data_IF_903758701489
#
_entry.id   IF_903758701489
#
_cell.length_a   1.000
_cell.length_b   1.000
_cell.length_c   1.000
_cell.angle_alpha   90.00
_cell.angle_beta   90.00
_cell.angle_gamma   90.00
#
_symmetry.space_group_name_H-M   'P 1'
#
loop_
_entity.id
_entity.type
_entity.pdbx_description
1 polymer ?
#
# COMPACT_ATOMS: atom_id res chain seq x y z
N UNK A 1 16.22 2.91 -27.30
CA UNK A 1 16.59 1.09 -26.38
C UNK A 1 16.99 1.03 -24.86
N UNK A 2 16.63 1.64 -23.98
CA UNK A 2 17.00 1.55 -22.38
C UNK A 2 16.37 0.47 -21.91
N UNK A 3 16.94 -0.85 -21.61
CA UNK A 3 17.39 -1.73 -20.58
C UNK A 3 16.88 -1.57 -19.70
N UNK A 4 15.72 -1.08 -19.22
CA UNK A 4 15.33 -1.53 -17.54
C UNK A 4 15.65 -2.54 -16.81
N UNK A 5 16.07 -2.43 -16.66
CA UNK A 5 16.90 -3.44 -15.42
C UNK A 5 15.90 -3.78 -14.45
N UNK A 6 14.73 -5.06 -14.60
CA UNK A 6 13.45 -5.37 -13.99
C UNK A 6 14.24 -6.59 -12.89
N UNK A 7 15.22 -5.90 -11.74
CA UNK A 7 15.61 -6.72 -10.77
C UNK A 7 14.18 -6.99 -9.92
N UNK A 8 13.30 -6.71 -9.67
CA UNK A 8 12.19 -6.97 -8.65
C UNK A 8 11.11 -8.32 -9.12
N UNK A 9 10.95 -9.08 -10.69
CA UNK A 9 9.60 -9.31 -11.09
C UNK A 9 9.68 -10.57 -10.80
N UNK A 10 9.99 -11.43 -9.54
CA UNK A 10 9.45 -13.06 -9.33
C UNK A 10 8.83 -12.95 -8.19
N UNK A 11 7.67 -13.50 -8.43
CA UNK A 11 6.30 -14.29 -7.21
C UNK A 11 7.69 -13.98 -5.88
N UNK A 12 8.38 -14.89 -6.25
CA UNK A 12 9.17 -15.03 -4.75
C UNK A 12 9.82 -13.81 -4.35
N UNK A 13 10.24 -13.01 -5.21
CA UNK A 13 10.72 -11.52 -4.16
C UNK A 13 9.42 -10.85 -3.66
N UNK A 14 8.61 -10.82 -4.58
CA UNK A 14 7.37 -10.28 -4.22
C UNK A 14 6.88 -11.27 -2.59
N UNK A 15 6.69 -12.02 -2.56
CA UNK A 15 6.71 -13.21 -1.00
C UNK A 15 7.71 -12.56 0.00
N UNK A 16 8.90 -11.97 -0.63
CA UNK A 16 9.88 -12.02 0.39
C UNK A 16 9.70 -10.41 0.91
N UNK A 17 9.49 -9.24 0.21
CA UNK A 17 9.09 -8.54 0.81
C UNK A 17 7.97 -8.18 1.41
N UNK A 18 6.84 -8.78 1.43
CA UNK A 18 5.72 -8.95 2.06
C UNK A 18 5.76 -9.57 3.70
N UNK A 19 6.81 -10.29 3.66
CA UNK A 19 7.04 -11.32 4.63
C UNK A 19 8.12 -10.37 5.90
N UNK A 20 8.63 -9.63 5.00
CA UNK A 20 9.57 -8.13 5.91
C UNK A 20 8.48 -7.72 6.64
N UNK A 21 7.70 -7.46 6.15
CA UNK A 21 6.28 -5.92 6.78
C UNK A 21 5.62 -7.18 7.62
N UNK A 22 5.27 -8.34 7.30
CA UNK A 22 4.63 -9.29 8.22
C UNK A 22 5.62 -9.54 9.57
N UNK A 23 6.92 -9.63 9.44
CA UNK A 23 7.63 -9.72 10.73
C UNK A 23 7.85 -8.41 11.10
N UNK A 24 7.45 -7.48 10.88
CA UNK A 24 7.77 -6.09 11.57
C UNK A 24 7.05 -5.81 12.33
N UNK A 25 5.80 -5.99 11.80
CA UNK A 25 4.68 -5.89 12.98
C UNK A 25 4.54 -6.86 13.86
N UNK A 26 4.64 -8.74 13.41
CA UNK A 26 4.59 -9.23 14.84
C UNK A 26 5.99 -9.16 15.93
N UNK A 27 6.92 -8.16 15.89
CA UNK A 27 8.34 -8.49 16.63
C UNK A 27 8.11 -6.58 17.03
N UNK A 28 7.18 -6.18 16.55
CA UNK A 28 6.59 -4.71 17.58
C UNK A 28 7.70 -3.48 17.22
N UNK A 29 8.41 -3.64 15.83
CA UNK A 29 9.33 -3.03 15.48
C UNK A 29 8.93 -1.32 15.41
N UNK A 30 9.65 -0.56 15.26
CA UNK A 30 9.66 0.87 15.11
C UNK A 30 8.38 1.25 13.64
N UNK A 31 7.59 2.14 14.59
CA UNK A 31 7.22 3.27 13.22
C UNK A 31 7.90 3.16 12.12
N UNK A 32 9.22 3.50 11.82
CA UNK A 32 9.68 4.51 11.01
C UNK A 32 10.53 2.67 9.96
N UNK A 33 10.69 1.65 10.74
CA UNK A 33 10.70 0.15 9.92
C UNK A 33 9.78 -0.27 9.68
N UNK A 34 8.11 0.27 10.03
CA UNK A 34 7.10 -0.41 9.18
C UNK A 34 6.96 1.07 8.51
N UNK A 35 7.39 1.99 8.45
CA UNK A 35 7.18 3.18 7.12
C UNK A 35 7.95 2.42 6.26
N UNK A 36 9.71 2.11 5.78
CA UNK A 36 10.12 1.94 4.95
C UNK A 36 10.00 0.68 4.42
N UNK A 37 9.15 -0.02 5.10
CA UNK A 37 8.93 -1.44 4.82
C UNK A 37 7.60 -1.38 3.64
N UNK A 38 6.53 -0.67 4.35
CA UNK A 38 5.40 0.22 2.84
C UNK A 38 6.23 0.81 1.74
N UNK A 39 7.19 1.38 2.33
CA UNK A 39 8.05 2.43 1.08
C UNK A 39 8.72 1.28 -0.34
N UNK A 40 9.18 0.28 0.63
CA UNK A 40 9.52 -0.86 -0.35
C UNK A 40 8.18 -1.62 -1.04
N UNK A 41 7.45 -1.76 -0.48
CA UNK A 41 6.14 -2.40 -0.99
C UNK A 41 6.03 -1.45 -2.26
N UNK A 42 5.63 -0.45 -2.19
CA UNK A 42 5.28 1.01 -3.16
C UNK A 42 5.92 0.84 -4.62
N UNK A 43 7.59 0.59 -4.11
CA UNK A 43 8.51 0.62 -5.28
C UNK A 43 8.27 -0.68 -5.88
N UNK A 44 8.09 -1.66 -4.85
CA UNK A 44 7.91 -3.01 -5.49
C UNK A 44 6.55 -3.32 -6.32
N UNK A 45 5.27 -2.35 -6.22
CA UNK A 45 4.09 -1.91 -6.97
C UNK A 45 4.75 -1.28 -8.08
N UNK A 46 5.14 -0.49 -8.07
CA UNK A 46 5.65 0.48 -9.35
C UNK A 46 6.61 -0.51 -9.98
N UNK A 47 7.42 -1.20 -9.80
CA UNK A 47 8.50 -1.47 -10.35
C UNK A 47 7.94 -3.02 -11.10
N UNK A 48 7.09 -2.90 -11.50
CA UNK A 48 6.18 -4.21 -12.25
C UNK A 48 5.60 -5.57 -11.30
N UNK A 49 5.82 -5.14 -10.11
CA UNK A 49 5.27 -5.95 -9.29
C UNK A 49 3.93 -6.57 -8.90
N UNK A 50 2.87 -5.92 -9.82
CA UNK A 50 1.55 -5.42 -10.18
C UNK A 50 1.36 -6.83 -11.33
N UNK A 51 2.14 -7.36 -12.02
CA UNK A 51 2.04 -7.98 -12.91
C UNK A 51 2.15 -9.66 -12.46
N UNK A 52 1.87 -9.58 -11.33
CA UNK A 52 1.46 -10.71 -10.38
C UNK A 52 0.31 -10.43 -9.74
N UNK A 53 -0.54 -10.16 -10.42
CA UNK A 53 -2.07 -9.56 -9.83
C UNK A 53 -2.56 -10.44 -8.29
N UNK A 54 -2.34 -11.93 -8.60
CA UNK A 54 -3.10 -13.15 -7.37
C UNK A 54 -1.98 -12.61 -6.20
N UNK A 55 -0.95 -12.75 -6.71
CA UNK A 55 0.41 -12.90 -5.47
C UNK A 55 0.28 -11.51 -4.40
N UNK A 56 0.34 -9.89 -5.85
CA UNK A 56 0.38 -9.10 -4.84
C UNK A 56 -1.14 -8.70 -4.56
N UNK A 57 -2.64 -9.23 -5.06
CA UNK A 57 -3.44 -9.06 -4.02
C UNK A 57 -4.01 -9.64 -2.70
N UNK A 58 -2.99 -10.99 -3.05
CA UNK A 58 -3.05 -12.01 -1.31
C UNK A 58 -2.10 -11.60 -0.69
N UNK A 59 -0.94 -11.33 -0.54
CA UNK A 59 -0.12 -10.58 -0.09
C UNK A 59 -0.70 -9.22 0.74
N UNK A 60 -1.31 -8.27 0.09
CA UNK A 60 -1.97 -6.53 0.40
C UNK A 60 -3.08 -7.41 1.64
N UNK A 61 -3.58 -8.32 0.93
CA UNK A 61 -5.07 -8.59 1.98
C UNK A 61 -4.45 -9.46 3.10
N UNK A 62 -3.27 -9.96 3.17
CA UNK A 62 -2.94 -11.08 4.02
C UNK A 62 -2.09 -9.59 5.14
N UNK A 63 -1.87 -8.64 4.84
CA UNK A 63 -1.15 -7.01 5.09
C UNK A 63 -1.97 -6.10 5.61
N UNK A 64 -3.69 -6.32 5.40
CA UNK A 64 -4.43 -5.32 5.38
C UNK A 64 -4.22 -5.07 7.21
N UNK A 65 -4.48 -5.40 7.72
CA UNK A 65 -4.63 -5.30 9.25
C UNK A 65 -3.56 -4.12 9.97
N UNK A 66 -2.01 -4.72 9.70
CA UNK A 66 -1.00 -3.72 9.79
C UNK A 66 -0.99 -2.39 8.70
N UNK A 67 -1.29 -2.25 7.81
CA UNK A 67 -1.74 -1.12 6.95
C UNK A 67 -2.85 -0.48 6.99
N UNK A 68 -4.27 -0.79 7.57
CA UNK A 68 -4.83 -0.16 8.52
C UNK A 68 -4.87 0.96 9.41
N UNK A 69 -3.83 0.27 9.99
CA UNK A 69 -3.41 0.85 11.06
C UNK A 69 -2.34 1.93 10.85
N UNK A 70 -1.26 1.80 10.21
CA UNK A 70 -0.41 2.81 9.38
C UNK A 70 -1.36 3.99 8.89
N UNK A 71 -2.59 3.41 8.09
CA UNK A 71 -3.20 4.51 7.28
C UNK A 71 -3.96 5.57 8.24
N UNK A 72 -4.13 4.76 9.68
CA UNK A 72 -4.67 5.97 10.90
C UNK A 72 -3.37 6.18 11.60
N UNK A 73 -2.67 6.29 11.66
CA UNK A 73 -1.88 6.49 12.59
C UNK A 73 -1.48 8.43 12.40
N UNK A 74 -1.27 8.92 13.93
CA UNK A 74 -1.34 9.97 13.92
C UNK A 74 -0.06 10.65 13.53
N UNK A 75 0.88 9.71 12.85
CA UNK A 75 2.07 9.89 12.79
C UNK A 75 2.53 10.10 11.31
N UNK A 76 1.75 11.09 10.59
CA UNK A 76 2.29 12.01 9.20
C UNK A 76 2.85 11.00 8.59
N UNK A 77 3.53 10.83 8.36
CA UNK A 77 5.12 9.83 7.20
C UNK A 77 4.20 9.13 7.19
N UNK A 78 4.37 7.87 8.64
CA UNK A 78 3.44 6.39 8.36
C UNK A 78 2.60 6.07 7.43
N UNK A 79 1.36 7.12 7.71
CA UNK A 79 0.25 7.54 7.17
C UNK A 79 0.02 7.66 5.91
N UNK A 80 0.78 8.59 5.52
CA UNK A 80 1.10 9.14 4.21
C UNK A 80 1.63 7.62 3.29
N UNK A 81 3.17 7.21 3.55
CA UNK A 81 3.49 5.73 3.04
C UNK A 81 2.58 4.64 2.84
N UNK A 82 1.84 4.79 3.45
CA UNK A 82 0.26 3.34 3.83
C UNK A 82 -0.76 4.33 2.70
N UNK A 83 -1.05 5.28 2.77
CA UNK A 83 -1.95 5.90 1.81
C UNK A 83 -1.10 6.14 -0.01
N UNK A 84 0.18 6.49 0.06
CA UNK A 84 0.85 5.98 -0.97
C UNK A 84 0.75 4.98 -1.86
N UNK A 85 0.93 3.77 -1.32
CA UNK A 85 0.65 2.45 -1.58
C UNK A 85 -0.54 2.16 -2.23
N UNK A 86 -1.50 2.20 -1.34
CA UNK A 86 -3.15 2.37 -1.73
C UNK A 86 -3.22 3.03 -3.29
N UNK A 87 -2.67 4.33 -3.35
CA UNK A 87 -2.56 4.66 -4.56
C UNK A 87 -2.01 3.98 -5.37
N UNK A 88 -0.52 3.77 -5.44
CA UNK A 88 0.28 2.96 -6.54
C UNK A 88 -0.21 1.10 -6.36
N UNK A 89 -1.08 0.84 -5.57
CA UNK A 89 -1.52 -0.23 -6.03
C UNK A 89 -2.42 -0.38 -7.08
N UNK A 90 -3.65 0.46 -6.67
CA UNK A 90 -5.05 1.19 -7.40
C UNK A 90 -4.36 1.21 -9.08
N UNK A 91 -3.19 2.09 -8.98
CA UNK A 91 -2.70 2.65 -10.76
C UNK A 91 -2.43 1.01 -11.08
N UNK A 92 -1.65 0.58 -11.03
CA UNK A 92 -0.79 -0.39 -10.89
C UNK A 92 -1.78 -1.93 -11.38
N UNK A 93 -2.55 -1.84 -10.49
CA UNK A 93 -2.99 -3.93 -10.58
C UNK A 93 -4.81 -3.37 -11.47
N UNK A 94 -4.87 -2.07 -11.91
CA UNK A 94 -6.59 -1.41 -12.35
C UNK A 94 -7.60 -2.11 -11.26
N UNK A 95 -8.61 -2.85 -12.69
CA UNK A 95 -9.74 -3.62 -12.12
C UNK A 95 -9.34 -4.30 -10.74
N UNK A 96 -8.16 -5.38 -10.85
CA UNK A 96 -7.60 -6.60 -9.85
C UNK A 96 -7.39 -5.66 -8.43
N UNK A 97 -8.03 -4.77 -7.93
CA UNK A 97 -7.60 -4.18 -7.41
C UNK A 97 -8.56 -4.08 -6.17
N UNK A 98 -9.99 -4.12 -6.88
CA UNK A 98 -11.86 -4.59 -6.49
C UNK A 98 -11.73 -5.45 -5.28
N UNK A 99 -11.29 -6.53 -4.97
CA UNK A 99 -11.63 -7.06 -3.86
C UNK A 99 -10.76 -6.43 -2.53
N UNK A 100 -9.54 -5.68 -2.87
CA UNK A 100 -9.08 -4.81 -1.80
C UNK A 100 -9.63 -3.75 -1.16
N UNK A 101 -10.53 -2.64 -1.65
CA UNK A 101 -11.36 -1.68 -1.99
C UNK A 101 -12.06 -2.13 -0.32
N UNK A 102 -13.22 -3.27 -0.24
CA UNK A 102 -13.65 -3.43 1.11
C UNK A 102 -12.57 -3.24 2.84
N UNK A 103 -11.51 -3.85 2.09
CA UNK A 103 -10.42 -3.70 3.31
C UNK A 103 -9.85 -2.27 3.33
N UNK A 104 -9.70 -1.05 2.80
CA UNK A 104 -8.96 0.06 3.27
C UNK A 104 -9.87 1.51 2.92
N UNK A 105 -11.09 1.08 2.16
CA UNK A 105 -12.23 2.37 1.97
C UNK A 105 -12.69 2.87 3.70
N UNK A 106 -13.35 1.89 4.02
CA UNK A 106 -13.94 2.34 5.62
C UNK A 106 -12.95 2.90 6.45
N UNK A 107 -11.18 3.04 6.27
CA UNK A 107 -10.35 3.57 6.86
C UNK A 107 -10.12 5.05 6.71
N UNK A 108 -9.97 5.11 4.74
CA UNK A 108 -9.93 6.12 3.99
C UNK A 108 -11.06 7.13 4.00
N UNK A 109 -11.98 6.75 3.98
CA UNK A 109 -13.29 7.57 4.42
C UNK A 109 -13.37 8.07 5.77
N UNK A 110 -13.20 7.22 6.83
CA UNK A 110 -12.60 8.18 8.47
C UNK A 110 -11.51 8.96 8.10
N UNK A 111 -10.51 9.04 7.66
CA UNK A 111 -9.31 10.11 7.60
C UNK A 111 -10.29 11.54 6.53
N UNK A 112 -11.18 11.48 5.74
CA UNK A 112 -11.73 12.64 4.97
C UNK A 112 -12.56 13.15 6.00
N UNK A 113 -12.77 12.49 7.52
CA UNK A 113 -13.96 13.21 8.37
C UNK A 113 -13.27 14.12 9.12
N UNK A 114 -11.98 13.77 9.17
CA UNK A 114 -10.68 14.19 10.15
C UNK A 114 -10.17 16.31 10.06
N UNK A 115 -10.47 16.73 11.01
CA UNK A 115 -10.54 18.62 10.59
C UNK A 115 -8.80 18.22 10.63
N UNK A 116 -8.19 18.12 10.39
CA UNK A 116 -6.70 17.43 9.66
C UNK A 116 -6.67 18.02 8.40
N UNK A 117 -6.58 18.90 7.63
CA UNK A 117 -6.79 18.85 5.81
C UNK A 117 -5.65 18.50 5.35
N UNK A 118 -4.65 18.12 5.56
CA UNK A 118 -3.46 17.51 5.54
C UNK A 118 -3.77 15.71 5.01
N UNK A 119 -4.42 15.15 6.07
CA UNK A 119 -5.12 13.67 5.72
C UNK A 119 -6.30 13.33 5.47
N UNK A 120 -7.20 14.46 5.42
CA UNK A 120 -8.64 14.64 4.62
C UNK A 120 -7.80 14.54 3.07
N UNK A 121 -7.12 15.68 2.60
CA UNK A 121 -6.77 15.99 1.00
C UNK A 121 -6.37 14.53 0.90
N UNK A 122 -5.23 13.54 1.44
CA UNK A 122 -4.26 12.50 1.15
C UNK A 122 -5.51 11.24 0.99
N UNK A 123 -6.15 11.40 1.95
CA UNK A 123 -7.71 10.65 1.52
C UNK A 123 -8.34 10.77 0.41
N UNK A 124 -8.54 11.80 0.15
CA UNK A 124 -9.54 11.91 -0.57
C UNK A 124 -9.13 11.78 -2.40
N UNK A 125 -7.89 12.94 -2.39
CA UNK A 125 -6.88 12.01 -3.75
C UNK A 125 -6.81 10.37 -3.96
N UNK A 126 -6.26 9.65 -2.58
CA UNK A 126 -5.93 8.35 -2.85
C UNK A 126 -7.92 7.24 -2.97
N UNK A 127 -8.52 7.90 -2.75
CA UNK A 127 -10.19 7.73 -3.09
C UNK A 127 -10.38 7.99 -4.43
N UNK A 128 -10.01 8.76 -5.07
CA UNK A 128 -10.27 9.41 -6.19
C UNK A 128 -9.63 8.65 -7.23
N UNK A 129 -8.16 8.17 -7.14
CA UNK A 129 -7.23 7.71 -8.00
C UNK A 129 -7.83 6.24 -7.29
N UNK A 130 -8.33 5.60 -6.63
CA UNK A 130 -9.18 4.30 -7.04
C UNK A 130 -10.20 4.06 -7.59
N UNK A 131 -11.11 5.47 -7.98
CA UNK A 131 -12.26 5.06 -8.44
C UNK A 131 -12.14 5.34 -9.96
N UNK A 132 -10.77 6.00 -10.28
CA UNK A 132 -10.40 6.34 -11.39
C UNK A 132 -9.69 5.07 -12.48
N UNK A 133 -9.06 4.26 -11.22
CA UNK A 133 -8.41 2.64 -11.76
C UNK A 133 -9.02 1.65 -11.61
N UNK A 134 -10.39 1.75 -10.96
CA UNK A 134 -10.94 0.08 -10.50
C UNK A 134 -12.31 0.81 -11.39
#
# INVERSE_FOLDING_TARGET
>A
MSIRNSSSSSPASLKAEFEVVRRLQQKGASWDQLEQGIVRLTACSNNGGCAFEKEMVAGIRSLSTPLNNAINSERSRLSAAAIELISSLSAGLGPAFEPLISLFFPMLLRLCARTNTAFARRAKACIFNVIENT
#
